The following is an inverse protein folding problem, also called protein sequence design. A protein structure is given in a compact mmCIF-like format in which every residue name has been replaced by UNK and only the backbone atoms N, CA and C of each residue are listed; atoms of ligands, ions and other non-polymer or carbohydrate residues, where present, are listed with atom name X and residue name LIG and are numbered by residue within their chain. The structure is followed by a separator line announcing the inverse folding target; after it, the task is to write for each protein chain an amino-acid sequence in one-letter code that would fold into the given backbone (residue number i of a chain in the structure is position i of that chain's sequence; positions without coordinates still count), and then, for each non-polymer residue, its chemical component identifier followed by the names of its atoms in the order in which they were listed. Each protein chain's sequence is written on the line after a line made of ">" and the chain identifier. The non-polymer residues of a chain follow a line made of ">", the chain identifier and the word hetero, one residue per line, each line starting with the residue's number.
data_IF_291564217856
#
_entry.id   IF_291564217856
#
_cell.length_a   1.000
_cell.length_b   1.000
_cell.length_c   1.000
_cell.angle_alpha   90.00
_cell.angle_beta   90.00
_cell.angle_gamma   90.00
#
_symmetry.space_group_name_H-M   'P 1'
#
loop_
_entity.id
_entity.type
_entity.pdbx_description
1 polymer ?
#
# COMPACT_ATOMS: atom_id res chain seq x y z
N UNK A 1 13.93 -13.23 -19.26
CA UNK A 1 12.19 -13.48 -19.31
C UNK A 1 12.11 -13.12 -17.91
N UNK A 2 11.18 -11.84 -18.06
CA UNK A 2 10.78 -11.31 -16.78
C UNK A 2 10.31 -12.25 -15.96
N UNK A 3 10.81 -12.46 -14.43
CA UNK A 3 10.26 -12.82 -13.81
C UNK A 3 8.90 -12.48 -12.84
N UNK A 4 8.00 -13.35 -13.06
CA UNK A 4 6.84 -13.27 -12.77
C UNK A 4 6.11 -12.72 -11.23
N UNK A 5 6.38 -10.90 -11.06
CA UNK A 5 6.52 -10.73 -9.96
C UNK A 5 4.95 -10.59 -9.42
N UNK A 6 4.25 -10.97 -9.65
CA UNK A 6 2.48 -10.64 -9.21
C UNK A 6 2.20 -12.23 -8.79
N UNK A 7 2.87 -12.96 -8.20
CA UNK A 7 1.91 -14.11 -6.89
C UNK A 7 0.78 -13.69 -6.79
N UNK A 8 -0.29 -13.69 -7.17
CA UNK A 8 -1.35 -13.57 -6.57
C UNK A 8 -2.34 -14.65 -5.55
N UNK A 9 -1.52 -14.85 -4.66
CA UNK A 9 -2.06 -16.01 -3.94
C UNK A 9 -2.24 -15.44 -2.34
N UNK A 10 -1.71 -14.17 -2.15
CA UNK A 10 -1.73 -13.64 -0.92
C UNK A 10 -2.76 -11.91 -0.76
N UNK A 11 -3.40 -11.37 -1.82
CA UNK A 11 -3.27 -10.30 -2.55
C UNK A 11 -4.50 -9.66 -1.50
N UNK A 12 -5.84 -10.52 -1.04
CA UNK A 12 -6.49 -10.04 -0.30
C UNK A 12 -6.17 -9.79 1.10
N UNK A 13 -5.06 -10.78 1.69
CA UNK A 13 -4.02 -10.36 2.99
C UNK A 13 -3.82 -9.02 3.08
N UNK A 14 -2.77 -9.17 2.12
CA UNK A 14 -2.13 -7.76 1.53
C UNK A 14 -2.81 -6.33 2.08
N UNK A 15 -3.86 -6.33 1.31
CA UNK A 15 -4.85 -5.28 1.52
C UNK A 15 -5.23 -4.99 2.32
N UNK A 16 -5.63 -5.76 3.46
CA UNK A 16 -6.23 -6.04 4.66
C UNK A 16 -5.11 -5.24 5.29
N UNK A 17 -3.86 -5.97 5.49
CA UNK A 17 -2.77 -5.28 6.01
C UNK A 17 -2.80 -3.83 5.80
N UNK A 18 -2.41 -3.73 4.57
CA UNK A 18 -1.82 -2.16 4.34
C UNK A 18 -3.14 -1.19 5.03
N UNK A 19 -4.26 -1.25 4.68
CA UNK A 19 -5.67 -0.35 5.37
C UNK A 19 -5.70 -0.65 6.50
N UNK A 20 -5.41 -1.32 7.62
CA UNK A 20 -5.62 -2.02 8.71
C UNK A 20 -4.67 -1.97 9.94
N UNK A 21 -3.64 -2.31 9.43
CA UNK A 21 -2.29 -2.45 9.79
C UNK A 21 -1.14 -1.26 9.62
N UNK A 22 -1.33 -0.63 8.56
CA UNK A 22 -0.21 0.22 7.93
C UNK A 22 -0.49 1.52 7.86
N UNK A 23 -1.79 1.76 7.92
CA UNK A 23 -2.39 2.91 7.28
C UNK A 23 -3.35 3.42 8.36
N UNK A 24 -4.47 2.29 8.85
CA UNK A 24 -5.17 2.52 10.02
C UNK A 24 -5.93 3.58 9.69
N UNK A 25 -7.50 3.97 10.36
CA UNK A 25 -8.53 4.55 10.17
C UNK A 25 -8.06 6.29 9.42
N UNK A 26 -7.26 6.73 10.05
CA UNK A 26 -6.50 7.88 10.18
C UNK A 26 -5.70 8.20 9.02
N UNK A 27 -4.94 7.02 8.78
CA UNK A 27 -4.42 7.16 7.17
C UNK A 27 -5.08 7.50 6.18
N UNK A 28 -6.07 6.20 6.43
CA UNK A 28 -7.46 6.55 5.37
C UNK A 28 -8.61 7.79 5.56
N UNK A 29 -8.11 8.48 6.48
CA UNK A 29 -8.98 9.55 6.32
C UNK A 29 -8.46 10.40 5.59
N UNK A 30 -7.19 10.50 6.17
CA UNK A 30 -6.16 11.97 5.51
C UNK A 30 -5.89 11.88 3.87
N UNK A 31 -6.06 10.08 3.65
CA UNK A 31 -6.08 10.21 2.06
C UNK A 31 -7.17 10.40 1.34
N UNK A 32 -8.47 10.12 1.88
CA UNK A 32 -9.84 10.95 1.63
C UNK A 32 -9.53 12.37 1.48
N UNK A 33 -8.80 12.91 2.44
CA UNK A 33 -8.98 14.57 2.30
C UNK A 33 -8.23 14.93 1.32
N UNK A 34 -6.63 14.03 1.40
CA UNK A 34 -5.88 14.56 0.00
C UNK A 34 -6.65 14.26 -1.36
N UNK A 35 -7.34 13.03 -1.36
CA UNK A 35 -7.80 13.09 -3.17
C UNK A 35 -8.62 13.82 -2.78
N UNK A 36 -9.86 14.46 -1.87
CA UNK A 36 -10.89 15.25 -2.35
C UNK A 36 -10.29 16.71 -2.63
N UNK A 37 -9.42 17.49 -2.17
CA UNK A 37 -8.64 18.63 -2.01
C UNK A 37 -7.74 18.79 -3.24
N UNK A 38 -6.72 17.79 -3.23
CA UNK A 38 -5.45 17.74 -4.49
C UNK A 38 -6.49 16.86 -6.10
N UNK A 39 -7.57 16.33 -6.45
CA UNK A 39 -8.24 15.31 -6.92
C UNK A 39 -7.46 14.01 -7.22
N UNK A 40 -8.24 13.87 -8.32
CA UNK A 40 -7.87 11.79 -8.23
C UNK A 40 -6.41 11.27 -8.67
N UNK A 41 -6.12 11.97 -9.31
CA UNK A 41 -4.92 11.68 -9.74
C UNK A 41 -3.31 11.88 -8.54
N UNK A 42 -3.44 13.11 -7.87
CA UNK A 42 -2.62 12.80 -7.10
C UNK A 42 -3.02 11.98 -5.92
N UNK A 43 -3.71 11.49 -5.48
CA UNK A 43 -4.64 10.77 -4.50
C UNK A 43 -4.47 9.12 -4.36
N UNK A 44 -4.37 8.92 -6.32
CA UNK A 44 -3.93 7.56 -6.93
C UNK A 44 -2.65 7.71 -6.62
N UNK A 45 -1.62 8.44 -6.96
CA UNK A 45 -0.24 8.37 -7.21
C UNK A 45 0.31 8.50 -5.62
N UNK A 46 -0.20 9.21 -4.70
CA UNK A 46 0.56 9.09 -3.31
C UNK A 46 -0.06 7.43 -2.96
N UNK A 47 -1.47 6.86 -3.26
CA UNK A 47 -1.76 5.37 -2.53
C UNK A 47 -1.13 5.00 -3.01
N UNK A 48 -0.18 4.58 -4.33
CA UNK A 48 0.33 3.93 -5.09
C UNK A 48 2.27 3.98 -4.47
N UNK A 49 2.49 5.28 -4.20
CA UNK A 49 3.47 5.32 -3.56
C UNK A 49 3.57 4.35 -1.58
N UNK A 50 2.42 4.81 -1.25
CA UNK A 50 2.76 4.26 0.07
C UNK A 50 2.91 2.49 0.10
N UNK A 51 1.71 2.04 -0.64
CA UNK A 51 1.58 0.27 -1.37
C UNK A 51 3.52 0.07 -1.35
N UNK A 52 3.90 0.89 -2.39
CA UNK A 52 5.27 0.51 -2.81
C UNK A 52 6.40 0.78 -1.20
N UNK A 53 5.87 1.37 -0.35
CA UNK A 53 6.94 1.74 0.56
C UNK A 53 6.26 0.18 1.83
N UNK A 54 4.93 -0.25 1.64
CA UNK A 54 4.47 -1.16 2.25
C UNK A 54 4.91 -2.45 1.84
N UNK A 55 4.89 -2.70 0.65
CA UNK A 55 5.91 -3.93 0.18
C UNK A 55 7.36 -3.68 0.40
N UNK A 56 7.73 -2.91 0.48
CA UNK A 56 9.39 -2.28 0.54
C UNK A 56 9.65 -2.60 2.51
N UNK A 57 9.27 -2.54 3.15
CA UNK A 57 8.87 -2.79 4.62
C UNK A 57 8.90 -4.25 4.74
N UNK A 58 7.73 -4.95 4.39
CA UNK A 58 7.52 -6.06 4.87
C UNK A 58 8.66 -7.09 3.75
N UNK A 59 9.50 -6.94 3.02
CA UNK A 59 10.36 -7.35 2.36
C UNK A 59 11.82 -7.07 3.37
N UNK A 60 11.88 -6.04 3.70
CA UNK A 60 13.00 -5.98 5.30
C UNK A 60 12.32 -6.97 6.71
N UNK A 61 11.56 -6.64 6.65
CA UNK A 61 10.78 -8.09 8.16
C UNK A 61 11.10 -9.16 8.04
N UNK A 62 10.59 -10.04 6.60
CA UNK A 62 11.26 -10.82 6.25
C UNK A 62 12.66 -11.33 6.15
N UNK A 63 13.67 -10.79 5.92
CA UNK A 63 14.95 -10.82 6.18
C UNK A 63 15.77 -11.10 7.34
N UNK A 64 15.32 -10.63 8.37
CA UNK A 64 15.37 -10.69 9.70
C UNK A 64 15.21 -10.99 10.66
N UNK A 65 14.79 -12.85 9.96
CA UNK A 65 14.50 -13.69 10.44
C UNK A 65 15.50 -15.01 10.32
#
# INVERSE_FOLDING_TARGET
>A
MLSNKYHVEGSSNNVRKFVYDYLHRDGVFVLRMVSAHAGIIFGTDLILELWRTFYGIEKKVSQSN
#
